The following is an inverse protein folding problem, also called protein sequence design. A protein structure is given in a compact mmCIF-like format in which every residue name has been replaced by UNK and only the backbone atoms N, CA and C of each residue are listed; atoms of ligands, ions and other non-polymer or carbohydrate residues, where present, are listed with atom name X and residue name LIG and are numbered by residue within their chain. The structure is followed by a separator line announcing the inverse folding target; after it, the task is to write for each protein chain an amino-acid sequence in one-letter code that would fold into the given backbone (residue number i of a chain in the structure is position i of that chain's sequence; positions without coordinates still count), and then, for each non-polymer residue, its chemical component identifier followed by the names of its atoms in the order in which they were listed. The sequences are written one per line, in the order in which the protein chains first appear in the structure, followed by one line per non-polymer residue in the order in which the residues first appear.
data_IF_566352943296
#
_entry.id   IF_566352943296
#
_cell.length_a   1.000
_cell.length_b   1.000
_cell.length_c   1.000
_cell.angle_alpha   90.00
_cell.angle_beta   90.00
_cell.angle_gamma   90.00
#
_symmetry.space_group_name_H-M   'P 1'
#
loop_
_entity.id
_entity.type
_entity.pdbx_description
1 polymer ?
#
# COMPACT_ATOMS: atom_id res chain seq x y z
N UNK A 1 -2.68 25.58 -2.87
CA UNK A 1 -1.27 25.53 -3.72
C UNK A 1 -0.24 24.47 -2.61
N UNK A 2 -0.25 23.02 -2.90
CA UNK A 2 0.59 22.14 -2.50
C UNK A 2 0.19 20.68 -2.23
N UNK A 3 0.59 19.92 -2.86
CA UNK A 3 -0.07 18.56 -2.57
C UNK A 3 0.35 17.50 -3.57
N UNK A 4 1.00 18.11 -4.83
CA UNK A 4 1.45 16.94 -5.94
C UNK A 4 3.20 16.84 -5.97
N UNK A 5 3.85 18.01 -5.34
CA UNK A 5 5.12 17.73 -5.23
C UNK A 5 6.21 16.47 -4.29
N UNK A 6 5.43 15.87 -3.52
CA UNK A 6 5.75 15.04 -2.77
C UNK A 6 5.46 13.66 -2.78
N UNK A 7 5.25 12.70 -3.71
CA UNK A 7 4.56 11.67 -4.35
C UNK A 7 4.91 11.29 -5.49
N UNK A 8 5.84 10.97 -6.45
CA UNK A 8 6.47 10.21 -7.05
C UNK A 8 5.47 9.07 -8.04
N UNK A 9 4.52 8.79 -7.07
CA UNK A 9 3.24 7.83 -7.34
C UNK A 9 2.33 8.55 -7.99
N UNK A 10 2.56 9.67 -8.02
CA UNK A 10 1.05 10.87 -9.00
C UNK A 10 1.31 11.56 -9.89
N UNK A 11 2.52 10.80 -10.89
CA UNK A 11 2.97 11.96 -11.86
C UNK A 11 1.84 11.00 -12.69
N UNK A 12 0.89 11.36 -13.82
CA UNK A 12 0.53 11.14 -14.60
C UNK A 12 -1.14 10.24 -14.55
N UNK A 13 -1.70 9.72 -13.37
CA UNK A 13 -2.68 8.93 -13.31
C UNK A 13 -3.03 9.24 -11.87
N UNK A 14 -3.02 10.23 -11.26
CA UNK A 14 -3.64 10.97 -10.01
C UNK A 14 -4.43 11.93 -9.82
N UNK A 15 -5.52 11.60 -9.90
CA UNK A 15 -6.46 13.07 -9.66
C UNK A 15 -6.92 13.32 -8.28
N UNK A 16 -6.55 14.28 -7.48
CA UNK A 16 -7.46 14.83 -6.21
C UNK A 16 -8.73 15.34 -6.37
N UNK A 17 -9.86 14.80 -5.91
CA UNK A 17 -11.50 15.74 -5.92
C UNK A 17 -11.21 16.04 -4.75
N UNK A 18 -11.90 17.24 -4.37
CA UNK A 18 -11.60 17.73 -2.67
C UNK A 18 -13.47 18.53 -2.65
N UNK A 19 -14.30 17.95 -2.06
CA UNK A 19 -15.65 18.25 -1.63
C UNK A 19 -15.58 18.44 -0.01
N UNK A 20 -15.95 19.78 0.59
CA UNK A 20 -15.35 19.86 1.55
C UNK A 20 -13.96 19.48 2.59
N UNK A 21 -14.44 19.05 3.69
CA UNK A 21 -12.75 18.88 4.65
C UNK A 21 -12.37 17.64 3.95
N UNK A 22 -13.09 16.57 3.46
CA UNK A 22 -12.28 15.31 3.06
C UNK A 22 -11.79 15.28 1.32
N UNK A 23 -10.26 15.10 1.45
CA UNK A 23 -10.24 14.88 0.02
C UNK A 23 -10.21 13.26 -0.34
N UNK A 24 -10.83 13.43 -1.76
CA UNK A 24 -10.39 11.51 -2.40
C UNK A 24 -9.60 11.67 -3.27
N UNK A 25 -9.01 10.98 -3.48
CA UNK A 25 -7.61 10.60 -4.24
C UNK A 25 -8.26 9.27 -5.08
N UNK A 26 -8.06 9.97 -7.07
CA UNK A 26 -8.66 8.67 -7.80
C UNK A 26 -7.30 8.44 -8.73
N UNK A 27 -6.88 6.99 -8.13
CA UNK A 27 -5.63 6.24 -8.81
C UNK A 27 -6.04 5.16 -10.01
N UNK A 28 -5.35 5.59 -10.97
CA UNK A 28 -5.75 4.48 -12.20
C UNK A 28 -4.23 3.54 -12.06
N UNK A 29 -4.47 2.80 -12.13
CA UNK A 29 -3.60 1.33 -12.38
C UNK A 29 -2.09 1.67 -12.93
N UNK A 30 -0.91 1.54 -12.38
CA UNK A 30 0.50 1.52 -13.16
C UNK A 30 0.91 0.83 -13.29
N UNK A 31 0.77 -0.16 -12.52
CA UNK A 31 1.48 -1.53 -13.18
C UNK A 31 0.43 -2.80 -12.61
N UNK A 32 1.27 -4.13 -12.62
CA UNK A 32 -0.04 -5.46 -12.51
C UNK A 32 -0.17 -5.57 -11.10
N UNK A 33 0.78 -5.28 -10.32
CA UNK A 33 0.14 -5.37 -8.75
C UNK A 33 -0.79 -4.75 -8.42
N UNK A 34 -1.49 -3.40 -9.07
CA UNK A 34 -2.39 -2.38 -8.67
C UNK A 34 -3.62 -3.01 -9.58
N UNK A 35 -3.31 -3.96 -10.95
CA UNK A 35 -4.02 -4.58 -11.66
C UNK A 35 -4.54 -5.78 -10.99
N UNK A 36 -3.68 -6.89 -10.43
CA UNK A 36 -3.78 -7.58 -9.65
C UNK A 36 -5.06 -7.48 -8.06
N UNK A 37 -4.91 -6.27 -7.47
CA UNK A 37 -5.20 -6.03 -5.84
C UNK A 37 -6.49 -5.23 -6.53
N UNK A 38 -6.93 -5.09 -7.33
CA UNK A 38 -8.14 -4.42 -8.22
C UNK A 38 -9.06 -5.64 -8.32
N UNK A 39 -8.50 -6.78 -8.98
CA UNK A 39 -9.16 -7.94 -9.84
C UNK A 39 -9.42 -8.82 -8.28
N UNK A 40 -8.46 -8.76 -6.95
CA UNK A 40 -8.59 -9.88 -5.89
C UNK A 40 -9.28 -8.93 -4.78
N UNK A 41 -9.66 -7.55 -5.28
CA UNK A 41 -10.25 -6.69 -3.66
C UNK A 41 -11.50 -7.83 -3.28
N UNK A 42 -11.52 -7.39 -2.22
CA UNK A 42 -12.97 -7.73 -1.31
C UNK A 42 -14.06 -7.24 -0.73
N UNK A 43 -15.65 -7.62 -1.24
CA UNK A 43 -16.33 -6.49 -0.71
C UNK A 43 -16.57 -6.73 0.74
N UNK A 44 -16.66 -5.61 1.66
CA UNK A 44 -17.49 -5.26 2.93
C UNK A 44 -17.96 -4.19 2.95
N UNK A 45 -19.30 -4.82 3.92
CA UNK A 45 -20.40 -3.85 4.90
C UNK A 45 -20.00 -3.19 6.02
N UNK A 46 -20.03 -1.54 5.71
CA UNK A 46 -19.37 -1.27 6.72
C UNK A 46 -20.70 -0.21 7.27
N UNK A 47 -21.81 -0.60 8.16
CA UNK A 47 -22.92 0.29 8.21
C UNK A 47 -23.62 -0.09 6.98
N UNK A 48 -24.46 1.25 6.82
CA UNK A 48 -25.10 1.29 5.61
C UNK A 48 -23.97 1.56 4.23
N UNK A 49 -22.86 1.56 4.32
CA UNK A 49 -21.87 1.41 3.31
C UNK A 49 -21.71 0.06 2.42
N UNK A 50 -21.35 0.19 1.20
CA UNK A 50 -20.59 -1.14 0.36
C UNK A 50 -19.71 -0.76 0.21
N UNK A 51 -18.35 -1.44 0.56
CA UNK A 51 -16.54 -1.09 0.25
C UNK A 51 -16.37 -2.24 -0.52
N UNK A 52 -15.61 -1.86 -1.38
CA UNK A 52 -14.66 -2.53 -2.08
C UNK A 52 -13.29 -2.73 -1.36
N UNK A 53 -12.25 -3.37 -0.32
CA UNK A 53 -11.03 -3.26 0.26
C UNK A 53 -10.26 -4.03 -0.38
N UNK A 54 -8.91 -3.52 -0.64
CA UNK A 54 -7.82 -3.97 -1.05
C UNK A 54 -7.28 -4.78 0.42
N UNK A 55 -6.31 -6.51 -0.18
CA UNK A 55 -5.88 -6.54 1.36
C UNK A 55 -4.88 -6.48 2.29
N UNK A 56 -4.62 -6.21 3.54
CA UNK A 56 -3.10 -5.77 4.14
C UNK A 56 -2.09 -5.42 3.31
N UNK A 57 -1.66 -6.91 2.84
CA UNK A 57 -0.56 -6.84 1.97
C UNK A 57 -0.45 -6.31 0.83
N UNK A 58 -1.53 -5.96 0.17
CA UNK A 58 -1.59 -4.98 -0.90
C UNK A 58 -1.38 -3.22 -0.14
N UNK A 59 -1.86 -3.27 0.82
CA UNK A 59 -1.29 -1.74 1.42
C UNK A 59 -0.32 -1.82 1.88
N UNK A 60 0.43 -2.98 2.25
CA UNK A 60 2.06 -2.55 2.75
C UNK A 60 3.13 -2.65 1.75
N UNK A 61 2.26 -3.00 0.08
CA UNK A 61 3.19 -2.84 -1.21
C UNK A 61 2.89 -1.21 -1.72
N UNK A 62 1.66 -0.92 -1.77
CA UNK A 62 1.67 0.29 -2.33
C UNK A 62 2.32 1.42 -1.71
N UNK A 63 2.44 1.12 0.45
CA UNK A 63 2.99 2.14 0.96
C UNK A 63 4.78 1.92 0.49
N UNK A 64 5.13 0.77 0.08
CA UNK A 64 6.49 0.37 -0.16
C UNK A 64 7.00 1.26 -1.07
N UNK A 65 6.10 0.91 -2.35
CA UNK A 65 6.04 1.33 -3.61
C UNK A 65 6.48 3.27 -3.45
N UNK A 66 5.27 3.96 -2.65
CA UNK A 66 5.75 5.42 -2.34
C UNK A 66 6.95 5.52 -1.36
N UNK A 67 7.73 5.42 -1.00
CA UNK A 67 8.41 5.05 0.07
C UNK A 67 8.98 6.56 0.66
N UNK A 68 7.84 7.32 1.01
CA UNK A 68 8.15 8.28 1.68
C UNK A 68 8.43 8.28 2.95
N UNK A 69 9.06 8.82 4.04
CA UNK A 69 9.37 8.26 5.44
C UNK A 69 8.19 7.90 6.16
N UNK A 70 7.20 8.47 6.19
CA UNK A 70 5.83 8.58 6.76
C UNK A 70 5.79 6.84 6.26
N UNK A 71 5.51 6.41 5.24
CA UNK A 71 5.19 5.30 4.15
C UNK A 71 5.80 3.74 5.16
N UNK A 72 6.76 4.28 5.58
CA UNK A 72 7.73 3.02 5.97
C UNK A 72 7.45 2.72 7.69
N UNK A 73 7.41 3.86 8.66
CA UNK A 73 6.36 3.95 9.71
C UNK A 73 5.03 3.18 9.55
N UNK A 74 4.27 3.48 9.15
CA UNK A 74 3.07 2.93 8.45
C UNK A 74 3.03 1.31 8.28
N UNK A 75 3.92 1.08 7.51
CA UNK A 75 4.27 -0.19 6.61
C UNK A 75 4.67 -0.95 8.22
N UNK A 76 5.81 -0.55 9.53
CA UNK A 76 6.38 -1.26 10.47
C UNK A 76 4.77 -1.59 11.45
N UNK A 77 4.41 0.25 11.61
CA UNK A 77 3.27 -0.39 12.32
C UNK A 77 2.40 -1.87 11.83
N UNK A 78 2.13 -1.59 10.48
CA UNK A 78 0.90 -2.96 10.61
C UNK A 78 1.95 -3.97 10.47
N UNK A 79 2.93 -4.54 10.50
CA UNK A 79 3.76 -5.71 10.63
C UNK A 79 3.93 -6.23 11.95
N UNK A 80 4.21 -5.21 12.95
CA UNK A 80 3.86 -5.14 14.50
C UNK A 80 2.29 -5.47 15.14
N UNK A 81 1.73 -4.99 14.28
CA UNK A 81 0.56 -5.29 15.15
C UNK A 81 -0.16 -6.91 14.10
N UNK A 82 -0.14 -7.36 13.13
CA UNK A 82 -0.56 -7.90 12.35
C UNK A 82 0.32 -8.99 12.06
N UNK A 83 1.31 -9.53 13.24
CA UNK A 83 2.14 -10.30 13.52
C UNK A 83 1.64 -11.71 13.32
N UNK A 84 1.98 -12.61 12.38
CA UNK A 84 1.43 -14.02 11.74
C UNK A 84 -0.12 -14.08 11.02
N UNK A 85 -0.33 -13.02 10.66
CA UNK A 85 -1.89 -12.97 9.73
C UNK A 85 -1.15 -12.50 8.14
N UNK A 86 -0.33 -11.63 7.93
CA UNK A 86 0.51 -11.43 7.11
C UNK A 86 1.16 -12.34 5.94
N UNK A 87 0.34 -12.68 4.57
CA UNK A 87 1.85 -13.46 4.03
C UNK A 87 2.87 -12.75 3.36
N UNK A 88 3.65 -12.72 4.05
CA UNK A 88 5.10 -12.36 4.02
C UNK A 88 6.00 -12.84 2.55
N UNK A 89 5.51 -13.92 2.04
CA UNK A 89 5.52 -14.70 1.00
C UNK A 89 5.16 -13.80 -0.35
N UNK A 90 3.71 -13.84 -0.66
CA UNK A 90 3.17 -12.75 -1.32
C UNK A 90 3.95 -11.26 -1.51
N UNK A 91 4.18 -10.37 -0.17
CA UNK A 91 4.82 -9.23 -0.30
C UNK A 91 6.19 -9.74 -1.21
N UNK A 92 6.81 -10.50 -0.62
CA UNK A 92 8.50 -10.68 -1.09
C UNK A 92 8.39 -10.94 -2.68
N UNK A 93 7.23 -11.45 -3.07
CA UNK A 93 7.22 -11.95 -4.75
C UNK A 93 6.61 -10.50 -5.19
N UNK A 94 5.98 -9.65 -4.77
CA UNK A 94 6.12 -8.61 -5.39
C UNK A 94 7.02 -7.42 -5.47
N UNK A 95 7.38 -7.54 -4.10
CA UNK A 95 8.54 -6.55 -3.78
C UNK A 95 9.71 -7.06 -4.66
N UNK A 96 10.21 -8.44 -5.07
CA UNK A 96 10.99 -8.28 -6.33
C UNK A 96 10.58 -7.88 -7.54
N UNK A 97 9.10 -8.32 -8.01
CA UNK A 97 9.15 -8.14 -8.99
C UNK A 97 8.60 -6.43 -9.56
N UNK A 98 8.28 -5.47 -8.58
CA UNK A 98 8.59 -4.30 -8.27
C UNK A 98 9.97 -3.47 -8.03
N UNK A 99 10.56 -4.62 -7.90
CA UNK A 99 11.92 -4.08 -7.66
C UNK A 99 12.45 -2.94 -6.50
N UNK A 100 11.35 -3.56 -5.36
CA UNK A 100 11.29 -2.62 -3.91
C UNK A 100 11.50 -3.46 -3.18
N UNK A 101 12.86 -4.48 -3.40
CA UNK A 101 13.21 -5.47 -2.02
C UNK A 101 13.70 -4.60 -1.23
N UNK A 102 14.77 -3.59 -1.51
CA UNK A 102 15.67 -2.96 -0.32
C UNK A 102 14.75 -2.49 0.52
N UNK A 103 13.33 -1.88 0.44
CA UNK A 103 12.36 -1.60 1.13
C UNK A 103 11.71 -2.19 1.90
N UNK A 104 11.58 -3.32 1.66
CA UNK A 104 10.79 -4.41 2.22
C UNK A 104 11.86 -5.14 2.74
N UNK A 105 13.24 -5.39 2.73
CA UNK A 105 13.97 -5.82 3.60
C UNK A 105 14.71 -4.86 4.53
N UNK A 106 14.58 -3.99 4.22
CA UNK A 106 14.31 -2.44 5.79
C UNK A 106 13.61 -3.05 6.33
N UNK A 107 12.77 -2.86 6.22
CA UNK A 107 11.47 -2.79 7.17
C UNK A 107 11.05 -4.05 7.86
N UNK A 108 11.21 -5.24 7.28
CA UNK A 108 11.41 -6.43 7.48
C UNK A 108 12.30 -6.50 8.65
N UNK A 109 13.71 -6.30 8.83
CA UNK A 109 14.41 -6.33 9.43
C UNK A 109 14.23 -5.49 11.01
N UNK A 110 13.91 -4.24 10.82
CA UNK A 110 12.81 -3.36 11.77
C UNK A 110 11.81 -4.31 12.71
N UNK A 111 11.16 -4.66 11.97
CA UNK A 111 10.01 -5.48 12.54
C UNK A 111 10.38 -6.81 13.28
N UNK A 112 11.27 -7.39 13.37
CA UNK A 112 11.89 -8.50 13.74
C UNK A 112 11.11 -9.90 13.20
N UNK A 113 10.78 -9.44 11.85
CA UNK A 113 10.01 -10.31 11.03
C UNK A 113 11.01 -11.61 10.53
N UNK A 114 12.39 -11.58 11.46
CA UNK A 114 13.62 -12.35 11.28
C UNK A 114 13.61 -13.72 11.39
N UNK A 115 12.46 -14.85 11.41
CA UNK A 115 13.54 -16.26 11.60
C UNK A 115 11.89 -16.59 10.34
N UNK A 116 12.59 -18.15 10.11
CA UNK A 116 12.18 -18.83 9.30
C UNK A 116 11.34 -19.70 10.52
#
# INVERSE_FOLDING_TARGET
MGGTEHNPMLRGSHVRLRRGAIPVDLMLPKDDHDRTCLSRRRHYALGNLSLWIISLEDVVIHKLKAGRVQDFIDVLSVLQRQTGSLDHASITDWAKKLRIWEEWRYVGTQADVSRP
#
